data_IF_021936858100
#
_entry.id   IF_021936858100
#
_cell.length_a   1.000
_cell.length_b   1.000
_cell.length_c   1.000
_cell.angle_alpha   90.00
_cell.angle_beta   90.00
_cell.angle_gamma   90.00
#
_symmetry.space_group_name_H-M   'P 1'
#
loop_
_entity.id
_entity.type
_entity.pdbx_description
1 polymer ?
#
# COMPACT_ATOMS: atom_id res chain seq x y z
N UNK A 1 14.13 17.06 -8.11
CA UNK A 1 14.12 15.83 -6.72
C UNK A 1 15.42 14.75 -7.12
N UNK A 2 16.05 14.37 -7.82
CA UNK A 2 17.00 13.57 -7.85
C UNK A 2 18.07 13.63 -7.20
N UNK A 3 18.21 14.76 -7.00
CA UNK A 3 19.80 15.12 -6.28
C UNK A 3 19.45 15.24 -4.41
N UNK A 4 18.39 15.45 -3.90
CA UNK A 4 17.41 15.35 -2.40
C UNK A 4 17.76 13.96 -2.39
N UNK A 5 17.57 12.90 -2.62
CA UNK A 5 17.30 11.34 -2.59
C UNK A 5 19.05 10.75 -2.76
N UNK A 6 19.46 11.40 -3.51
CA UNK A 6 21.29 10.38 -3.76
C UNK A 6 21.83 11.16 -2.11
N UNK A 7 21.25 12.36 -2.07
CA UNK A 7 21.98 13.06 -0.61
C UNK A 7 21.59 12.20 0.78
N UNK A 8 20.67 11.70 0.66
CA UNK A 8 19.65 11.10 1.90
C UNK A 8 20.34 9.95 2.14
N UNK A 9 20.44 9.19 0.93
CA UNK A 9 20.97 7.48 1.10
C UNK A 9 22.19 7.54 1.08
N UNK A 10 23.27 8.67 0.75
CA UNK A 10 24.51 9.23 1.32
C UNK A 10 24.70 8.86 2.92
N UNK A 11 23.87 10.00 3.79
CA UNK A 11 23.85 9.69 5.11
C UNK A 11 23.18 8.51 5.76
N UNK A 12 22.35 7.83 5.10
CA UNK A 12 21.91 6.39 5.45
C UNK A 12 23.17 5.96 5.65
N UNK A 13 24.03 5.81 4.62
CA UNK A 13 25.01 4.40 4.09
C UNK A 13 26.30 5.05 5.30
N UNK A 14 26.68 6.23 5.79
CA UNK A 14 27.50 6.99 6.28
C UNK A 14 26.74 6.13 7.82
N UNK A 15 25.54 6.86 8.23
CA UNK A 15 24.90 5.94 9.61
C UNK A 15 25.24 5.28 9.84
N UNK A 16 25.12 3.99 8.78
CA UNK A 16 24.90 2.36 9.06
C UNK A 16 26.56 1.88 9.09
N UNK A 17 27.67 2.48 8.60
CA UNK A 17 29.00 2.64 8.86
C UNK A 17 29.53 2.93 10.67
N UNK A 18 29.06 4.03 10.78
CA UNK A 18 29.21 4.36 12.09
C UNK A 18 28.53 3.75 13.05
N UNK A 19 27.37 3.20 12.82
CA UNK A 19 26.98 2.18 14.11
C UNK A 19 27.48 0.71 13.84
N UNK A 20 27.95 0.21 12.59
CA UNK A 20 29.34 -0.97 13.01
C UNK A 20 30.09 -0.58 13.41
N UNK A 21 30.98 0.50 13.24
CA UNK A 21 32.10 1.37 14.20
C UNK A 21 31.56 0.97 15.75
N UNK A 22 31.03 2.12 15.98
CA UNK A 22 30.46 2.34 17.21
C UNK A 22 30.20 0.12 18.26
N UNK A 23 29.60 -0.17 17.46
CA UNK A 23 29.59 -1.70 18.47
C UNK A 23 30.99 -2.40 17.85
N UNK A 24 31.51 -2.45 17.22
CA UNK A 24 33.27 -3.00 17.03
C UNK A 24 33.87 -2.34 18.12
N UNK A 25 33.70 -0.79 18.19
CA UNK A 25 34.76 -0.33 19.52
C UNK A 25 34.06 -1.00 20.61
N UNK A 26 32.56 -0.70 20.53
CA UNK A 26 32.26 -1.04 21.86
C UNK A 26 32.22 -3.19 22.62
N UNK A 27 32.45 -4.23 21.05
CA UNK A 27 33.41 -5.07 21.30
C UNK A 27 34.64 -5.43 22.08
N UNK A 28 35.18 -4.48 21.47
CA UNK A 28 36.77 -3.92 21.61
C UNK A 28 36.87 -3.86 22.99
N UNK A 29 36.35 -2.74 23.24
CA UNK A 29 36.18 -2.25 25.06
C UNK A 29 35.35 -3.31 25.96
N UNK A 30 34.52 -4.06 25.69
CA UNK A 30 34.21 -5.32 26.32
C UNK A 30 35.18 -6.35 26.75
N UNK A 31 36.15 -6.64 25.88
CA UNK A 31 37.40 -7.56 26.02
C UNK A 31 38.31 -6.97 26.97
N UNK A 32 38.58 -5.61 27.07
CA UNK A 32 39.49 -4.75 27.84
C UNK A 32 39.12 -4.39 28.90
N UNK A 33 37.74 -4.96 29.37
CA UNK A 33 37.21 -4.40 30.71
C UNK A 33 37.16 -5.83 31.50
N UNK A 34 37.27 -6.63 30.99
CA UNK A 34 37.53 -8.29 31.62
C UNK A 34 36.68 -9.00 32.68
N UNK A 35 35.19 -8.26 33.01
CA UNK A 35 34.31 -8.40 33.66
C UNK A 35 33.11 -8.41 32.23
N UNK A 36 33.05 -10.35 32.30
CA UNK A 36 32.17 -10.84 30.64
C UNK A 36 30.88 -10.90 31.26
N UNK A 37 30.60 -10.89 32.68
CA UNK A 37 28.82 -11.14 32.90
C UNK A 37 28.41 -9.76 33.19
N UNK A 38 28.76 -8.70 33.81
CA UNK A 38 28.45 -7.20 33.64
C UNK A 38 28.48 -6.55 31.93
N UNK A 39 29.12 -7.00 31.26
CA UNK A 39 29.23 -6.30 30.17
C UNK A 39 28.05 -6.97 29.67
N UNK A 40 27.51 -8.46 29.57
CA UNK A 40 26.62 -8.89 28.68
C UNK A 40 25.32 -8.74 28.93
N UNK A 41 25.06 -8.17 30.09
CA UNK A 41 23.84 -7.45 30.90
C UNK A 41 23.87 -6.36 30.05
N UNK A 42 24.77 -5.25 30.22
CA UNK A 42 24.70 -3.81 29.69
C UNK A 42 24.72 -3.54 28.15
N UNK A 43 25.26 -5.05 27.59
CA UNK A 43 24.87 -5.24 25.81
C UNK A 43 23.30 -5.31 25.98
N UNK A 44 22.85 -6.73 26.57
CA UNK A 44 21.29 -6.73 26.46
C UNK A 44 20.19 -5.79 26.69
N UNK A 45 21.03 -5.05 28.11
CA UNK A 45 19.80 -3.43 27.90
C UNK A 45 19.79 -2.82 26.69
N UNK A 46 21.39 -2.68 26.39
CA UNK A 46 21.81 -1.43 25.07
C UNK A 46 20.74 -2.29 24.13
N UNK A 47 20.80 -3.54 23.71
CA UNK A 47 20.07 -3.78 22.29
C UNK A 47 18.59 -3.63 22.69
N UNK A 48 17.89 -3.75 23.71
CA UNK A 48 16.64 -3.13 24.08
C UNK A 48 16.38 -1.98 23.87
N UNK A 49 17.27 -1.05 24.29
CA UNK A 49 17.48 0.51 23.56
C UNK A 49 17.48 0.71 22.70
N UNK A 50 18.15 -0.07 21.60
CA UNK A 50 18.15 0.17 19.93
C UNK A 50 17.11 -0.09 19.45
N UNK A 51 16.30 -1.52 20.03
CA UNK A 51 14.85 -1.95 19.63
C UNK A 51 13.91 -0.52 19.70
N UNK A 52 13.56 -0.03 20.96
CA UNK A 52 13.01 1.32 20.98
C UNK A 52 13.31 2.72 20.06
N UNK A 53 15.23 2.87 19.54
CA UNK A 53 15.43 3.83 18.97
C UNK A 53 14.77 3.59 17.53
N UNK A 54 14.38 1.94 17.15
CA UNK A 54 14.22 1.93 15.60
C UNK A 54 12.73 2.10 15.86
N UNK A 55 11.73 1.49 16.83
CA UNK A 55 10.45 1.67 16.76
C UNK A 55 10.07 2.91 17.40
N UNK A 56 10.38 3.25 18.20
CA UNK A 56 9.41 4.93 18.58
C UNK A 56 10.25 5.78 18.16
N UNK A 57 11.69 5.73 17.49
CA UNK A 57 12.32 7.44 17.57
C UNK A 57 13.35 7.67 18.76
N UNK A 58 14.13 8.72 18.73
CA UNK A 58 15.41 9.12 19.47
C UNK A 58 14.44 9.37 20.69
N UNK A 59 13.72 10.24 20.53
CA UNK A 59 13.43 11.06 22.21
C UNK A 59 13.08 9.62 23.28
N UNK A 60 11.84 8.74 23.18
CA UNK A 60 12.16 7.20 24.10
C UNK A 60 13.47 6.81 24.12
N UNK A 61 13.97 6.42 23.34
CA UNK A 61 15.25 6.12 23.20
C UNK A 61 16.51 7.22 24.38
N UNK A 62 16.22 8.11 24.05
CA UNK A 62 17.39 8.79 25.32
C UNK A 62 17.02 9.08 26.15
N UNK A 63 15.15 9.13 26.61
CA UNK A 63 14.73 8.99 27.91
C UNK A 63 15.10 7.13 28.79
N UNK A 64 15.36 6.44 27.87
CA UNK A 64 15.64 5.18 28.16
C UNK A 64 17.15 4.87 28.42
N UNK A 65 18.35 5.83 27.38
CA UNK A 65 19.83 5.71 28.29
C UNK A 65 20.02 6.48 29.73
N UNK A 66 19.17 7.89 29.68
CA UNK A 66 19.20 8.66 30.89
C UNK A 66 18.42 7.56 32.21
N UNK A 67 17.60 6.68 31.93
CA UNK A 67 17.07 6.14 33.24
C UNK A 67 18.71 4.77 33.44
N UNK A 68 19.10 4.27 32.58
CA UNK A 68 20.07 3.17 32.54
C UNK A 68 21.47 3.99 32.88
N UNK A 69 21.52 5.21 32.34
CA UNK A 69 22.86 6.10 32.83
C UNK A 69 22.32 6.00 34.29
N UNK A 70 21.77 6.87 34.56
CA UNK A 70 20.82 6.58 36.19
C UNK A 70 21.21 5.74 37.46
N UNK A 71 21.07 4.08 36.68
CA UNK A 71 20.45 3.00 37.45
C UNK A 71 22.30 2.36 37.74
N UNK A 72 23.36 2.93 36.44
CA UNK A 72 24.47 2.18 36.45
C UNK A 72 25.23 3.30 37.08
N UNK A 73 24.80 3.77 37.62
CA UNK A 73 25.75 5.38 38.31
C UNK A 73 25.07 5.00 39.93
N UNK A 74 23.93 5.05 40.04
CA UNK A 74 23.28 4.31 41.53
C UNK A 74 24.58 2.92 41.92
N UNK A 75 24.51 1.71 41.11
CA UNK A 75 25.32 0.48 40.87
C UNK A 75 26.38 0.76 41.62
N UNK A 76 27.63 1.82 40.91
CA UNK A 76 28.99 2.45 41.17
C UNK A 76 29.25 3.10 42.18
N UNK A 77 28.03 3.82 43.10
CA UNK A 77 27.82 4.74 44.01
C UNK A 77 28.14 3.42 45.32
N UNK A 78 26.96 2.30 45.17
CA UNK A 78 27.11 1.03 45.67
C UNK A 78 28.20 0.26 46.19
N UNK A 79 28.94 0.02 44.70
CA UNK A 79 29.98 -0.77 45.07
C UNK A 79 31.39 0.39 45.68
N UNK A 80 31.35 1.31 45.26
CA UNK A 80 32.05 2.10 45.87
C UNK A 80 31.91 2.09 47.49
N UNK A 81 31.43 3.10 47.97
CA UNK A 81 30.51 3.35 49.29
C UNK A 81 29.97 2.50 50.34
N UNK A 82 29.00 1.91 49.40
CA UNK A 82 28.87 0.15 50.26
C UNK A 82 29.81 -1.10 50.35
N UNK A 83 30.43 -1.78 49.46
CA UNK A 83 31.15 -2.44 48.97
C UNK A 83 32.80 -2.18 49.01
N UNK A 84 33.08 -0.57 49.90
CA UNK A 84 34.41 -0.31 49.70
C UNK A 84 35.54 -1.10 48.35
N UNK A 85 34.83 -1.11 47.57
CA UNK A 85 35.61 -1.59 46.21
C UNK A 85 36.12 -0.89 45.67
N UNK A 86 36.98 -0.48 44.57
CA UNK A 86 37.51 0.34 43.81
C UNK A 86 36.50 0.65 42.33
N UNK A 87 36.55 1.83 41.91
CA UNK A 87 35.42 1.94 41.15
C UNK A 87 36.41 1.73 39.71
N UNK A 88 35.55 0.48 38.52
CA UNK A 88 35.96 -0.34 37.89
C UNK A 88 35.39 0.79 36.54
N UNK A 89 37.02 1.48 36.52
CA UNK A 89 37.02 2.92 35.29
C UNK A 89 37.22 2.26 34.08
N UNK A 90 37.16 0.56 33.79
CA UNK A 90 37.25 -0.25 32.82
C UNK A 90 35.41 -0.64 31.89
N UNK A 91 34.30 -0.01 33.20
CA UNK A 91 32.76 -0.33 32.56
C UNK A 91 32.45 1.84 32.46
N UNK A 92 33.26 2.50 32.83
CA UNK A 92 32.71 4.09 32.58
C UNK A 92 32.21 4.21 31.30
N UNK A 93 32.67 3.28 30.01
CA UNK A 93 32.32 3.64 28.32
C UNK A 93 30.60 3.28 28.30
N UNK A 94 30.31 2.27 29.00
CA UNK A 94 28.64 2.11 28.86
C UNK A 94 28.08 3.00 29.53
N UNK A 95 28.64 4.25 29.69
CA UNK A 95 28.03 5.63 30.23
C UNK A 95 27.37 6.45 28.61
N UNK A 96 28.58 6.23 27.75
CA UNK A 96 28.32 6.74 26.49
C UNK A 96 27.83 6.15 25.37
N UNK A 97 28.72 4.67 25.45
CA UNK A 97 28.50 4.04 24.32
C UNK A 97 26.86 3.85 23.52
N UNK A 98 26.54 3.37 24.56
CA UNK A 98 24.25 3.28 24.17
C UNK A 98 24.10 4.44 23.69
N UNK A 99 24.36 5.67 24.06
CA UNK A 99 24.31 6.69 23.78
C UNK A 99 24.21 7.07 22.10
N UNK A 100 25.45 7.39 22.05
CA UNK A 100 26.72 6.83 20.39
C UNK A 100 25.96 6.13 19.39
N UNK A 101 25.67 4.87 19.87
CA UNK A 101 24.84 3.99 18.83
C UNK A 101 23.61 4.09 18.73
N UNK A 102 22.44 4.75 20.02
CA UNK A 102 21.03 5.05 19.41
C UNK A 102 21.44 6.25 18.46
N UNK A 103 22.15 7.33 18.34
CA UNK A 103 22.36 8.49 17.93
C UNK A 103 22.71 8.03 16.19
N UNK A 104 23.37 6.97 16.37
CA UNK A 104 23.79 6.41 14.84
C UNK A 104 22.75 5.90 14.43
N UNK A 105 22.42 4.82 14.92
CA UNK A 105 21.07 4.14 14.65
C UNK A 105 19.81 5.08 13.99
N UNK A 106 19.98 6.35 14.90
CA UNK A 106 18.36 6.98 14.56
C UNK A 106 19.04 7.82 13.11
N UNK A 107 20.12 8.14 12.99
CA UNK A 107 20.56 8.56 11.79
C UNK A 107 20.23 7.72 10.30
N UNK A 108 20.90 6.13 10.59
CA UNK A 108 21.07 5.36 9.85
C UNK A 108 19.56 5.16 9.47
N UNK A 109 18.68 5.27 10.52
CA UNK A 109 16.99 4.78 10.03
C UNK A 109 15.85 5.91 9.96
N UNK A 110 16.48 6.96 10.18
CA UNK A 110 15.19 8.25 10.31
C UNK A 110 14.40 8.52 8.73
N UNK A 111 15.60 8.35 7.42
CA UNK A 111 14.65 8.14 6.35
C UNK A 111 13.70 7.21 5.93
N UNK A 112 14.27 6.04 6.41
CA UNK A 112 12.97 4.62 6.44
C UNK A 112 12.43 4.76 6.96
N UNK A 113 11.84 5.59 8.09
CA UNK A 113 10.98 5.35 9.05
C UNK A 113 9.71 6.93 8.41
N UNK A 114 10.66 8.09 7.91
CA UNK A 114 10.08 9.09 6.76
C UNK A 114 9.79 8.08 6.02
N UNK A 115 10.13 7.51 5.42
CA UNK A 115 9.31 6.37 3.75
C UNK A 115 8.28 5.77 4.19
N UNK A 116 8.53 4.91 5.46
CA UNK A 116 7.55 3.95 5.62
C UNK A 116 5.93 4.70 6.09
N UNK A 117 6.55 6.17 6.62
CA UNK A 117 5.28 6.77 7.37
C UNK A 117 4.84 7.55 6.10
N UNK A 118 5.54 8.17 5.10
CA UNK A 118 4.69 8.32 4.25
C UNK A 118 4.16 7.81 2.91
N UNK A 119 4.79 6.27 2.72
CA UNK A 119 3.71 5.47 2.39
C UNK A 119 2.70 5.15 2.83
N UNK A 120 2.63 4.85 4.04
CA UNK A 120 1.43 4.84 4.83
C UNK A 120 0.22 5.56 5.04
N UNK A 121 0.81 6.73 5.01
CA UNK A 121 -0.15 8.06 4.76
C UNK A 121 -0.94 8.43 3.26
N UNK A 122 0.18 7.80 2.19
CA UNK A 122 -0.21 7.44 1.12
C UNK A 122 -1.28 6.57 0.98
N UNK A 123 -0.69 5.19 1.54
CA UNK A 123 -2.21 4.08 1.14
C UNK A 123 -3.10 4.84 1.94
N UNK A 124 -2.88 5.27 3.38
CA UNK A 124 -4.06 5.42 3.89
C UNK A 124 -5.43 6.59 2.90
N UNK A 125 -4.48 7.50 2.64
CA UNK A 125 -5.53 8.82 1.82
C UNK A 125 -6.06 8.22 0.46
N UNK A 126 -5.50 6.98 -0.47
CA UNK A 126 -5.80 6.01 -1.48
C UNK A 126 -7.18 5.39 -0.80
N UNK A 127 -7.11 4.60 0.13
CA UNK A 127 -8.14 4.53 0.44
C UNK A 127 -9.33 5.16 1.09
N UNK A 128 -8.96 6.45 1.75
CA UNK A 128 -10.10 7.09 2.17
C UNK A 128 -10.70 8.25 1.14
N UNK A 129 -9.74 8.02 -0.06
CA UNK A 129 -10.20 8.44 -1.03
C UNK A 129 -10.80 7.69 -1.80
N UNK A 130 -11.49 6.51 -2.12
CA UNK A 130 -11.72 5.57 -2.34
C UNK A 130 -11.29 5.47 -4.08
N UNK A 131 -9.66 5.86 -4.33
CA UNK A 131 -9.31 5.50 -5.45
C UNK A 131 -9.30 4.73 -6.17
N UNK A 132 -9.11 3.43 -5.56
CA UNK A 132 -8.87 2.30 -6.52
C UNK A 132 -8.86 1.10 -5.39
N UNK A 133 -9.60 -0.10 -6.06
CA UNK A 133 -9.80 -1.18 -5.26
C UNK A 133 -8.68 -2.37 -5.22
N UNK A 134 -8.70 -2.64 -4.10
CA UNK A 134 -7.14 -3.48 -3.67
C UNK A 134 -7.20 -4.61 -4.31
N UNK A 135 -8.49 -5.84 -4.53
CA UNK A 135 -8.23 -7.11 -5.20
C UNK A 135 -7.83 -6.80 -6.62
N UNK A 136 -8.58 -6.13 -7.39
CA UNK A 136 -8.77 -5.61 -8.63
C UNK A 136 -7.38 -4.82 -9.19
N UNK A 137 -6.91 -3.92 -8.39
CA UNK A 137 -6.09 -2.58 -8.95
C UNK A 137 -6.93 -1.90 -9.94
N UNK A 138 -8.31 -1.64 -9.88
CA UNK A 138 -8.98 -1.21 -10.92
C UNK A 138 -9.62 0.32 -10.21
N UNK A 139 -9.61 1.44 -11.08
CA UNK A 139 -10.47 2.63 -10.39
C UNK A 139 -11.84 2.60 -9.41
N UNK A 140 -11.91 2.87 -8.35
CA UNK A 140 -13.37 2.45 -7.49
C UNK A 140 -14.64 3.41 -8.23
N UNK A 141 -15.64 3.53 -7.93
CA UNK A 141 -17.08 3.83 -8.12
C UNK A 141 -16.81 5.35 -7.79
N UNK A 142 -16.24 5.91 -6.70
CA UNK A 142 -15.22 7.05 -6.47
C UNK A 142 -14.65 7.96 -7.31
N UNK A 143 -13.72 7.33 -7.89
CA UNK A 143 -13.22 7.59 -8.90
C UNK A 143 -13.76 7.96 -10.44
N UNK A 144 -14.57 7.09 -10.48
CA UNK A 144 -15.40 7.16 -11.56
C UNK A 144 -16.82 8.34 -11.22
N UNK A 145 -17.30 8.84 -10.78
CA UNK A 145 -18.45 9.81 -10.57
C UNK A 145 -17.05 11.04 -10.79
N UNK A 146 -15.88 11.20 -10.22
CA UNK A 146 -14.96 12.39 -10.46
C UNK A 146 -14.94 12.56 -11.94
N UNK A 147 -14.62 11.37 -12.26
CA UNK A 147 -14.04 11.50 -13.54
C UNK A 147 -15.07 11.42 -14.58
N UNK A 148 -16.17 11.05 -14.52
CA UNK A 148 -17.42 10.83 -15.32
C UNK A 148 -17.52 12.89 -15.27
N UNK A 149 -17.79 13.20 -14.19
CA UNK A 149 -17.89 14.76 -14.53
C UNK A 149 -17.02 15.57 -15.13
N UNK A 150 -15.44 15.36 -15.23
CA UNK A 150 -14.75 15.75 -16.37
C UNK A 150 -15.22 15.70 -17.70
N UNK A 151 -15.19 14.28 -17.61
CA UNK A 151 -16.08 13.68 -19.29
C UNK A 151 -17.48 14.32 -19.69
N UNK A 152 -18.11 14.46 -18.93
CA UNK A 152 -19.55 15.18 -18.84
C UNK A 152 -19.19 16.75 -19.56
N UNK A 153 -18.44 17.61 -18.79
CA UNK A 153 -18.08 18.54 -19.09
C UNK A 153 -17.53 19.09 -20.09
N UNK A 154 -16.36 18.05 -20.74
CA UNK A 154 -15.79 17.88 -21.84
C UNK A 154 -16.70 17.73 -23.03
N UNK A 155 -17.15 16.84 -22.98
CA UNK A 155 -18.40 16.32 -23.80
C UNK A 155 -19.40 17.98 -24.45
N UNK A 156 -19.91 18.61 -22.99
CA UNK A 156 -20.82 19.71 -23.43
C UNK A 156 -19.90 20.72 -23.88
N UNK A 157 -18.24 20.52 -23.81
CA UNK A 157 -17.23 21.87 -24.13
C UNK A 157 -17.07 21.38 -25.59
N UNK A 158 -16.63 20.32 -26.08
CA UNK A 158 -16.23 19.83 -27.17
C UNK A 158 -17.15 19.33 -28.21
N UNK A 159 -18.36 19.17 -28.21
CA UNK A 159 -19.32 18.18 -28.61
C UNK A 159 -19.02 16.88 -29.00
N UNK A 160 -18.36 15.99 -28.14
CA UNK A 160 -17.70 14.98 -27.76
C UNK A 160 -18.47 13.88 -27.70
N UNK A 161 -19.32 13.00 -28.12
CA UNK A 161 -20.30 12.10 -27.17
C UNK A 161 -19.66 11.54 -26.24
N UNK A 162 -20.13 11.29 -25.02
CA UNK A 162 -19.32 10.48 -23.70
C UNK A 162 -20.55 9.21 -23.50
N UNK A 163 -19.69 7.95 -23.55
CA UNK A 163 -20.56 6.65 -23.14
C UNK A 163 -19.77 6.06 -21.60
N UNK A 164 -20.98 4.95 -21.01
CA UNK A 164 -20.34 4.25 -20.32
C UNK A 164 -20.77 3.17 -20.11
N UNK A 165 -20.13 2.54 -20.03
CA UNK A 165 -20.32 0.65 -20.55
C UNK A 165 -20.42 0.36 -18.90
N UNK A 166 -21.63 -0.31 -19.08
CA UNK A 166 -21.65 -1.26 -17.41
C UNK A 166 -21.42 -2.45 -17.73
N UNK A 167 -20.59 -3.03 -17.45
CA UNK A 167 -20.27 -5.03 -17.27
C UNK A 167 -20.66 -5.94 -16.06
N UNK A 168 -21.38 -6.81 -16.08
CA UNK A 168 -21.73 -7.78 -15.26
C UNK A 168 -21.30 -9.22 -15.46
N UNK A 169 -21.34 -10.43 -14.60
CA UNK A 169 -21.42 -11.61 -15.03
C UNK A 169 -22.89 -11.77 -15.20
N UNK A 170 -23.14 -12.59 -15.73
CA UNK A 170 -24.45 -12.90 -15.77
C UNK A 170 -24.86 -13.98 -14.61
N UNK A 171 -26.07 -13.84 -13.73
CA UNK A 171 -26.27 -14.81 -12.34
C UNK A 171 -25.00 -14.76 -11.49
N UNK A 172 -24.29 -13.80 -11.30
CA UNK A 172 -23.06 -14.11 -10.44
C UNK A 172 -23.63 -14.55 -9.29
N UNK A 173 -24.52 -14.46 -8.23
CA UNK A 173 -24.79 -14.87 -7.26
C UNK A 173 -25.30 -16.15 -6.95
N UNK A 174 -25.65 -16.99 -8.25
CA UNK A 174 -25.89 -18.17 -8.53
C UNK A 174 -24.65 -19.11 -8.70
N UNK A 175 -23.88 -18.33 -9.67
CA UNK A 175 -22.08 -19.04 -9.89
C UNK A 175 -21.67 -18.94 -8.89
N UNK A 176 -21.44 -17.83 -7.79
CA UNK A 176 -20.76 -17.82 -6.47
C UNK A 176 -21.01 -18.70 -5.62
N UNK A 177 -21.93 -20.00 -5.61
CA UNK A 177 -22.43 -20.48 -4.69
C UNK A 177 -22.06 -21.93 -5.08
N UNK A 178 -21.88 -22.12 -6.38
CA UNK A 178 -21.43 -23.66 -7.25
C UNK A 178 -20.34 -23.13 -7.27
N UNK A 179 -19.46 -22.12 -6.76
CA UNK A 179 -17.92 -22.15 -7.45
C UNK A 179 -16.86 -22.28 -6.43
N UNK A 180 -16.00 -22.72 -6.14
CA UNK A 180 -14.96 -22.78 -5.03
C UNK A 180 -14.80 -21.11 -4.76
N UNK A 181 -13.66 -20.79 -4.03
CA UNK A 181 -13.00 -19.51 -3.88
C UNK A 181 -12.08 -19.51 -4.82
N UNK A 182 -11.31 -20.53 -5.23
CA UNK A 182 -10.22 -20.36 -6.07
C UNK A 182 -10.83 -19.96 -7.25
N UNK A 183 -11.96 -20.46 -8.18
CA UNK A 183 -12.38 -20.70 -9.14
C UNK A 183 -13.09 -19.31 -9.16
N UNK A 184 -13.62 -18.55 -8.32
CA UNK A 184 -14.42 -17.15 -8.65
C UNK A 184 -13.42 -16.48 -8.22
N UNK A 185 -11.99 -16.46 -7.54
CA UNK A 185 -10.59 -15.24 -7.94
C UNK A 185 -10.60 -15.65 -8.86
N UNK A 186 -10.14 -16.68 -10.40
CA UNK A 186 -9.86 -16.97 -11.32
C UNK A 186 -10.96 -16.06 -12.25
N UNK A 187 -11.78 -16.29 -12.13
CA UNK A 187 -12.66 -16.04 -12.93
C UNK A 187 -12.86 -14.00 -12.79
N UNK A 188 -12.70 -13.66 -11.57
CA UNK A 188 -12.69 -11.78 -11.57
C UNK A 188 -11.56 -11.77 -11.89
N UNK A 189 -10.25 -12.37 -11.63
CA UNK A 189 -8.98 -11.72 -12.76
C UNK A 189 -9.67 -11.91 -14.06
N UNK A 190 -9.52 -13.16 -14.60
CA UNK A 190 -10.07 -13.03 -16.18
C UNK A 190 -10.92 -11.64 -16.62
N UNK A 191 -11.82 -11.86 -16.10
CA UNK A 191 -12.80 -10.71 -16.56
C UNK A 191 -12.39 -9.52 -16.56
N UNK A 192 -11.38 -9.36 -15.34
CA UNK A 192 -11.05 -7.85 -14.91
C UNK A 192 -9.64 -7.59 -16.42
N UNK A 193 -8.59 -8.47 -16.40
CA UNK A 193 -7.88 -8.61 -17.69
C UNK A 193 -8.27 -8.51 -19.21
N UNK A 194 -9.38 -8.71 -19.30
CA UNK A 194 -10.36 -9.39 -20.92
C UNK A 194 -10.86 -7.61 -20.85
N UNK A 195 -11.50 -6.61 -19.80
CA UNK A 195 -12.45 -5.92 -19.92
C UNK A 195 -11.07 -4.81 -19.86
N UNK A 196 -9.63 -4.80 -19.24
CA UNK A 196 -8.46 -3.75 -19.09
C UNK A 196 -7.98 -4.11 -21.03
N UNK A 197 -7.87 -4.85 -21.68
CA UNK A 197 -7.13 -5.52 -22.55
C UNK A 197 -8.07 -4.95 -23.73
N UNK A 198 -8.99 -5.19 -23.95
CA UNK A 198 -10.31 -4.82 -24.81
C UNK A 198 -10.75 -3.56 -25.03
N UNK A 199 -10.11 -2.49 -24.18
CA UNK A 199 -10.30 -0.75 -23.84
C UNK A 199 -9.27 -0.60 -24.44
N UNK A 200 -9.22 0.79 -24.98
CA UNK A 200 -8.18 1.75 -25.82
C UNK A 200 -7.37 2.57 -24.23
N UNK A 201 -6.19 2.96 -24.68
CA UNK A 201 -5.44 3.29 -23.88
C UNK A 201 -6.03 4.64 -23.03
N UNK A 202 -7.08 5.19 -23.69
CA UNK A 202 -7.48 6.61 -23.11
C UNK A 202 -8.74 6.36 -22.19
N UNK A 203 -9.64 4.54 -22.53
CA UNK A 203 -10.83 4.68 -21.72
C UNK A 203 -10.37 4.09 -20.77
N UNK A 204 -11.32 4.49 -19.45
CA UNK A 204 -10.64 4.33 -18.26
C UNK A 204 -11.69 3.18 -17.60
N UNK A 205 -11.24 1.90 -17.02
CA UNK A 205 -11.86 0.98 -16.70
C UNK A 205 -11.84 1.02 -14.68
N UNK A 206 -13.18 1.03 -14.44
CA UNK A 206 -13.42 1.16 -12.85
C UNK A 206 -14.14 -0.54 -12.47
N UNK A 207 -14.50 -0.45 -11.65
CA UNK A 207 -14.90 -1.38 -10.44
C UNK A 207 -16.01 -0.78 -9.55
N UNK A 208 -17.27 -0.73 -9.95
CA UNK A 208 -17.93 -0.12 -8.88
C UNK A 208 -18.52 -0.92 -7.77
N UNK A 209 -18.64 -2.25 -7.64
CA UNK A 209 -19.21 -2.77 -6.57
C UNK A 209 -18.31 -4.43 -6.79
N UNK A 210 -17.68 -4.85 -5.58
CA UNK A 210 -17.14 -6.10 -5.36
C UNK A 210 -17.98 -7.57 -5.09
N UNK A 211 -19.19 -7.07 -4.33
CA UNK A 211 -20.17 -8.10 -3.58
C UNK A 211 -20.93 -8.71 -4.88
N UNK A 212 -21.12 -7.69 -5.85
CA UNK A 212 -21.78 -8.20 -7.24
C UNK A 212 -21.13 -7.67 -8.30
N UNK A 213 -20.21 -8.31 -8.75
CA UNK A 213 -18.93 -7.48 -9.61
C UNK A 213 -19.52 -6.91 -10.80
N UNK A 214 -19.18 -5.66 -10.88
CA UNK A 214 -19.59 -4.60 -11.93
C UNK A 214 -18.28 -3.87 -12.17
N UNK A 215 -17.84 -4.13 -13.70
CA UNK A 215 -17.08 -2.97 -13.84
C UNK A 215 -18.05 -1.68 -14.69
N UNK A 216 -17.11 -0.87 -14.77
CA UNK A 216 -17.84 0.59 -16.08
C UNK A 216 -16.50 0.73 -16.57
N UNK A 217 -16.78 0.74 -17.54
CA UNK A 217 -15.72 1.85 -18.86
C UNK A 217 -16.33 2.95 -19.14
N UNK A 218 -15.98 4.63 -19.14
CA UNK A 218 -16.01 5.55 -19.37
C UNK A 218 -15.12 5.82 -20.99
N UNK A 219 -16.50 6.35 -21.74
CA UNK A 219 -15.49 6.51 -22.87
C UNK A 219 -15.97 7.83 -23.78
N UNK A 220 -15.03 8.12 -24.65
CA UNK A 220 -15.33 9.42 -25.38
C UNK A 220 -15.85 8.31 -27.20
N UNK A 221 -17.20 8.32 -26.93
CA UNK A 221 -18.14 7.43 -28.28
C UNK A 221 -19.20 7.72 -28.40
N UNK A 222 -20.30 8.10 -28.85
CA UNK A 222 -21.41 7.90 -29.01
C UNK A 222 -21.98 5.92 -28.54
N UNK A 223 -23.73 5.93 -27.99
CA UNK A 223 -23.80 4.25 -27.51
C UNK A 223 -23.43 3.86 -28.71
N UNK A 224 -23.65 3.80 -30.27
CA UNK A 224 -22.97 2.41 -31.64
C UNK A 224 -21.80 2.02 -30.88
N UNK A 225 -20.59 3.00 -30.69
CA UNK A 225 -19.31 2.26 -30.83
C UNK A 225 -19.00 1.58 -29.13
N UNK A 226 -19.64 2.79 -28.40
CA UNK A 226 -19.99 1.80 -26.60
C UNK A 226 -20.62 0.52 -27.06
N UNK A 227 -21.58 0.08 -27.92
CA UNK A 227 -21.88 -1.31 -28.05
C UNK A 227 -20.71 -2.13 -28.82
N UNK A 228 -20.12 -1.62 -29.95
CA UNK A 228 -18.83 -2.34 -30.68
C UNK A 228 -17.89 -2.91 -29.23
N UNK A 229 -17.95 -1.76 -28.29
CA UNK A 229 -16.50 -1.98 -27.99
C UNK A 229 -17.01 -3.03 -26.35
N UNK A 230 -18.17 -3.00 -26.31
CA UNK A 230 -18.83 -4.37 -25.15
C UNK A 230 -18.94 -5.37 -26.01
N UNK A 231 -19.76 -5.32 -27.08
CA UNK A 231 -19.37 -6.89 -27.89
C UNK A 231 -18.05 -7.64 -27.91
N UNK A 232 -16.86 -6.73 -28.49
CA UNK A 232 -15.31 -7.15 -28.41
C UNK A 232 -15.34 -7.35 -26.79
N UNK A 233 -15.41 -7.02 -25.83
CA UNK A 233 -14.72 -7.06 -23.89
C UNK A 233 -16.12 -8.56 -24.18
N UNK A 234 -17.06 -9.15 -24.56
CA UNK A 234 -17.76 -10.45 -24.66
C UNK A 234 -16.90 -11.36 -25.79
N UNK A 235 -16.82 -11.31 -26.62
CA UNK A 235 -16.24 -12.05 -27.27
C UNK A 235 -14.92 -12.78 -26.92
N UNK A 236 -13.98 -11.31 -26.30
CA UNK A 236 -12.62 -11.68 -25.83
C UNK A 236 -12.90 -12.95 -24.48
N UNK A 237 -13.87 -12.42 -23.04
CA UNK A 237 -14.03 -13.38 -22.33
C UNK A 237 -14.32 -14.55 -22.61
N UNK A 238 -15.63 -15.02 -23.57
CA UNK A 238 -15.93 -16.02 -23.80
C UNK A 238 -14.87 -17.14 -24.29
N UNK A 239 -14.06 -16.27 -25.44
CA UNK A 239 -12.80 -16.84 -25.33
C UNK A 239 -11.59 -17.69 -24.14
N UNK A 240 -11.87 -16.23 -23.74
CA UNK A 240 -10.88 -17.02 -22.50
C UNK A 240 -11.13 -17.84 -21.54
N UNK A 241 -12.54 -17.24 -21.39
CA UNK A 241 -12.99 -18.87 -20.52
C UNK A 241 -13.17 -19.98 -21.10
N UNK A 242 -13.35 -20.04 -22.31
CA UNK A 242 -13.27 -21.57 -22.55
C UNK A 242 -12.00 -22.21 -22.65
N UNK A 243 -10.74 -21.16 -23.08
CA UNK A 243 -9.63 -21.88 -22.21
C UNK A 243 -9.05 -22.15 -21.18
N UNK A 244 -9.68 -21.95 -20.13
CA UNK A 244 -9.71 -22.18 -18.71
C UNK A 244 -10.42 -23.75 -18.44
N UNK A 245 -9.39 -24.54 -18.04
CA UNK A 245 -9.85 -26.15 -17.79
C UNK A 245 -10.68 -25.72 -16.20
N UNK A 246 -10.34 -24.75 -15.39
CA UNK A 246 -10.88 -24.44 -14.17
C UNK A 246 -12.61 -23.79 -14.09
N UNK A 247 -12.89 -23.14 -14.95
CA UNK A 247 -14.19 -22.57 -16.07
C UNK A 247 -14.87 -22.89 -16.91
N UNK A 248 -14.14 -23.77 -17.72
CA UNK A 248 -14.99 -24.21 -19.27
C UNK A 248 -16.22 -25.12 -18.90
N UNK A 249 -16.39 -25.35 -18.10
CA UNK A 249 -17.66 -26.47 -17.51
C UNK A 249 -18.48 -25.57 -16.39
N UNK A 250 -18.64 -24.57 -16.89
CA UNK A 250 -19.48 -23.53 -16.14
C UNK A 250 -20.00 -22.67 -17.07
N UNK A 251 -21.49 -22.69 -17.24
CA UNK A 251 -22.17 -21.61 -17.97
C UNK A 251 -21.77 -19.73 -17.53
N UNK A 252 -20.69 -19.51 -17.58
CA UNK A 252 -20.41 -18.15 -17.27
C UNK A 252 -20.72 -17.56 -18.70
N UNK A 253 -21.85 -16.15 -18.60
CA UNK A 253 -21.57 -15.43 -19.65
C UNK A 253 -21.43 -14.05 -18.66
N UNK A 254 -21.15 -12.82 -19.90
CA UNK A 254 -21.32 -11.48 -19.40
C UNK A 254 -22.11 -10.58 -20.14
N UNK A 255 -23.00 -9.76 -19.37
CA UNK A 255 -23.64 -9.03 -20.07
C UNK A 255 -23.16 -7.39 -19.83
N UNK A 256 -23.90 -6.63 -20.78
CA UNK A 256 -23.14 -5.71 -21.11
C UNK A 256 -24.13 -4.63 -21.43
N UNK A 257 -24.31 -3.47 -20.63
CA UNK A 257 -24.74 -2.22 -20.73
C UNK A 257 -24.28 -1.01 -21.10
N UNK A 258 -24.92 -0.05 -21.96
CA UNK A 258 -24.51 0.79 -22.57
C UNK A 258 -25.14 1.88 -22.72
N UNK A 259 -24.94 2.96 -21.78
CA UNK A 259 -25.62 4.32 -21.90
C UNK A 259 -25.16 5.66 -22.65
N UNK A 260 -25.35 6.60 -22.90
CA UNK A 260 -24.62 7.47 -23.80
C UNK A 260 -25.70 8.85 -22.83
N UNK A 261 -24.55 9.99 -22.66
CA UNK A 261 -25.02 11.23 -22.04
C UNK A 261 -25.89 11.88 -22.59
N UNK A 262 -27.01 11.99 -21.92
CA UNK A 262 -28.09 13.37 -22.48
C UNK A 262 -28.30 14.23 -21.83
N UNK A 263 -27.80 15.08 -22.10
CA UNK A 263 -28.06 16.33 -20.64
C UNK A 263 -29.15 16.75 -21.15
N UNK A 264 -30.65 16.32 -21.77
CA UNK A 264 -31.67 16.83 -21.49
C UNK A 264 -32.31 15.71 -20.40
N UNK A 265 -32.10 14.32 -20.00
CA UNK A 265 -32.34 13.61 -19.65
C UNK A 265 -31.43 13.38 -18.11
N UNK A 266 -30.03 13.39 -18.29
CA UNK A 266 -29.73 13.30 -16.96
C UNK A 266 -29.07 14.57 -16.53
N UNK A 267 -28.82 14.95 -15.13
CA UNK A 267 -28.22 16.06 -14.70
C UNK A 267 -27.30 15.30 -13.60
N UNK A 268 -26.59 14.30 -13.42
CA UNK A 268 -25.43 14.06 -12.74
C UNK A 268 -24.77 13.12 -13.05
N UNK A 269 -23.16 12.49 -12.87
CA UNK A 269 -22.86 11.47 -13.21
C UNK A 269 -23.44 10.01 -13.30
N UNK A 270 -23.76 9.90 -11.82
CA UNK A 270 -24.80 8.62 -11.02
C UNK A 270 -25.85 8.16 -12.37
N UNK A 271 -26.27 9.58 -12.59
CA UNK A 271 -27.81 9.09 -13.54
C UNK A 271 -26.97 8.09 -15.26
N UNK A 272 -25.93 8.98 -15.91
CA UNK A 272 -25.63 8.01 -16.72
C UNK A 272 -25.11 6.50 -16.28
N UNK A 273 -24.23 6.18 -15.23
CA UNK A 273 -23.70 4.97 -14.93
C UNK A 273 -25.37 3.85 -14.42
N UNK A 274 -26.37 4.82 -13.25
CA UNK A 274 -27.74 3.94 -13.51
C UNK A 274 -28.34 3.66 -14.45
N UNK A 275 -28.20 4.41 -15.42
CA UNK A 275 -28.69 4.31 -17.03
C UNK A 275 -28.48 2.95 -17.62
N UNK A 276 -26.60 2.94 -17.45
CA UNK A 276 -25.73 1.78 -17.70
C UNK A 276 -26.31 0.49 -17.35
N UNK A 277 -26.57 0.57 -16.14
CA UNK A 277 -26.70 -0.48 -14.76
C UNK A 277 -28.17 -1.28 -15.32
N UNK A 278 -29.25 -0.11 -16.07
CA UNK A 278 -30.38 -0.38 -15.94
C UNK A 278 -30.35 -1.29 -17.24
N UNK A 279 -29.56 -0.60 -18.64
CA UNK A 279 -29.35 -1.04 -19.60
C UNK A 279 -28.54 -3.04 -19.49
N UNK A 280 -27.55 -3.36 -18.60
CA UNK A 280 -27.74 -4.66 -18.36
C UNK A 280 -29.37 -5.54 -18.41
N UNK A 281 -30.18 -4.81 -18.50
CA UNK A 281 -31.49 -5.96 -18.10
C UNK A 281 -31.91 -6.33 -19.21
N UNK A 282 -31.92 -5.56 -20.11
CA UNK A 282 -32.28 -5.58 -21.26
C UNK A 282 -31.17 -6.46 -22.29
N UNK A 283 -29.91 -6.62 -22.15
CA UNK A 283 -28.51 -7.42 -22.86
C UNK A 283 -29.76 -8.89 -22.54
N UNK A 284 -29.57 -9.22 -23.63
CA UNK A 284 -30.46 -10.55 -23.82
C UNK A 284 -29.20 -12.04 -24.29
#
# INVERSE_FOLDING_TARGET
MQNKNSKEHLYEDIGLLLLLLMLSITAVLMMLSQNIVVNIIYLIITMGILIVTYFMGIIPSLLANMVFIAFQTVVMLYEYFGLNHEIQWSLLFWLIMPLLISLTMYLSTRSQIALQKANSDLHAALVERGAFDQQTNLRTMVAYVEDAGVFIETSRRFEIPVSTLIIKIRYFNDLRRMMSDRQLQLLLQIASEVIKSSTRDNDITYILENEDPTWAILLYTNATGGKIAGQRAKDAFEKRIKESPELVNLAISMVVGVSEWNAEEMSNPYDLMNDGIKETQYDV
#
